data_IF_713368304933
#
_entry.id   IF_713368304933
#
_cell.length_a   1.000
_cell.length_b   1.000
_cell.length_c   1.000
_cell.angle_alpha   90.00
_cell.angle_beta   90.00
_cell.angle_gamma   90.00
#
_symmetry.space_group_name_H-M   'P 1'
#
loop_
_entity.id
_entity.type
_entity.pdbx_description
1 polymer ?
#
# COMPACT_ATOMS: atom_id res chain seq x y z
N UNK A 1 8.16 43.46 -0.14
CA UNK A 1 7.05 43.12 -0.88
C UNK A 1 7.79 42.47 -2.54
N UNK A 2 7.20 41.36 -2.52
CA UNK A 2 8.08 41.04 -3.85
C UNK A 2 7.29 41.62 -5.10
N UNK A 3 8.06 41.48 -6.02
CA UNK A 3 7.19 42.18 -7.08
C UNK A 3 6.18 41.30 -7.85
N UNK A 4 5.20 41.38 -8.88
CA UNK A 4 3.82 40.47 -9.20
C UNK A 4 4.83 39.76 -10.14
N UNK A 5 4.26 38.63 -10.27
CA UNK A 5 4.91 37.88 -11.32
C UNK A 5 4.51 37.91 -12.73
N UNK A 6 5.38 37.80 -13.52
CA UNK A 6 4.90 37.91 -15.21
C UNK A 6 3.54 36.85 -15.33
N UNK A 7 2.73 37.12 -15.81
CA UNK A 7 1.31 35.98 -16.23
C UNK A 7 1.70 34.53 -16.69
N UNK A 8 2.64 34.94 -17.89
CA UNK A 8 3.27 33.61 -18.24
C UNK A 8 4.03 32.65 -17.54
N UNK A 9 5.05 33.54 -16.39
CA UNK A 9 5.70 32.64 -14.91
C UNK A 9 4.98 32.28 -14.73
N UNK A 10 3.38 32.53 -13.81
CA UNK A 10 2.42 32.48 -13.00
C UNK A 10 1.84 31.09 -13.90
N UNK A 11 1.46 31.05 -14.91
CA UNK A 11 0.98 29.76 -15.56
C UNK A 11 1.76 28.61 -15.63
N UNK A 12 3.12 29.38 -16.07
CA UNK A 12 4.05 28.05 -15.51
C UNK A 12 4.51 27.12 -14.63
N UNK A 13 4.70 27.97 -13.28
CA UNK A 13 4.70 27.71 -12.23
C UNK A 13 3.18 26.67 -11.74
N UNK A 14 2.38 26.98 -11.94
CA UNK A 14 1.44 26.53 -11.70
C UNK A 14 0.81 24.93 -12.80
N UNK A 15 1.25 25.18 -13.79
CA UNK A 15 1.36 23.68 -14.24
C UNK A 15 1.84 23.05 -14.58
N UNK A 16 3.03 23.38 -13.69
CA UNK A 16 4.20 22.01 -12.93
C UNK A 16 3.47 21.83 -11.43
N UNK A 17 2.30 22.91 -10.72
CA UNK A 17 1.96 22.41 -9.45
C UNK A 17 0.92 21.28 -9.65
N UNK A 18 0.55 21.44 -10.84
CA UNK A 18 -0.77 20.71 -11.18
C UNK A 18 -0.17 19.34 -11.49
N UNK A 19 1.29 19.19 -12.51
CA UNK A 19 1.84 18.27 -13.04
C UNK A 19 2.39 17.14 -11.65
N UNK A 20 2.88 17.96 -10.75
CA UNK A 20 3.28 17.51 -9.57
C UNK A 20 2.60 16.40 -8.92
N UNK A 21 1.47 17.36 -8.41
CA UNK A 21 0.10 17.21 -7.30
C UNK A 21 -0.06 15.80 -7.87
N UNK A 22 -1.01 15.55 -9.33
CA UNK A 22 -1.10 14.70 -9.93
C UNK A 22 -0.74 13.74 -9.92
N UNK A 23 0.86 13.45 -10.01
CA UNK A 23 1.43 12.48 -10.33
C UNK A 23 1.84 11.99 -8.28
N UNK A 24 2.21 12.35 -7.62
CA UNK A 24 2.11 12.23 -6.11
C UNK A 24 0.88 11.34 -5.93
N UNK A 25 -0.14 12.12 -5.87
CA UNK A 25 -1.55 11.47 -6.06
C UNK A 25 -1.56 10.04 -6.68
N UNK A 26 -1.00 9.86 -7.65
CA UNK A 26 -1.30 8.40 -8.22
C UNK A 26 -0.09 7.28 -8.02
N UNK A 27 1.02 7.76 -6.99
CA UNK A 27 1.95 7.15 -6.57
C UNK A 27 2.32 6.98 -5.38
N UNK A 28 0.75 6.55 -4.59
CA UNK A 28 0.48 6.25 -3.53
C UNK A 28 0.44 7.33 -2.42
N UNK A 29 0.69 8.38 -2.30
CA UNK A 29 0.97 9.56 -1.11
C UNK A 29 -0.42 9.90 -0.38
N UNK A 30 -0.37 9.85 0.75
CA UNK A 30 -1.47 10.16 1.45
C UNK A 30 -1.72 12.12 1.47
N UNK A 31 -3.24 12.08 1.96
CA UNK A 31 -3.39 13.22 1.46
C UNK A 31 -2.63 14.44 2.34
N UNK A 32 -2.61 13.67 3.52
CA UNK A 32 -1.63 14.93 4.67
C UNK A 32 -0.46 15.71 3.73
N UNK A 33 0.49 14.70 3.04
CA UNK A 33 1.83 14.41 2.83
C UNK A 33 1.74 15.11 1.56
N UNK A 34 0.90 15.07 0.52
CA UNK A 34 0.37 15.40 -0.72
C UNK A 34 0.28 17.19 -0.42
N UNK A 35 -0.75 17.24 0.64
CA UNK A 35 -1.14 18.84 0.76
C UNK A 35 0.22 19.33 1.05
N UNK A 36 0.75 19.01 1.81
CA UNK A 36 2.11 19.51 2.88
C UNK A 36 3.26 19.42 2.02
N UNK A 37 3.48 18.64 1.13
CA UNK A 37 4.48 18.81 0.19
C UNK A 37 4.05 20.06 -1.42
N UNK A 38 3.09 19.86 -1.53
CA UNK A 38 2.43 21.03 -2.56
C UNK A 38 2.65 22.23 -1.85
N UNK A 39 2.14 22.51 -0.60
CA UNK A 39 2.19 24.02 0.41
C UNK A 39 3.83 24.06 0.09
N UNK A 40 4.60 23.27 0.67
CA UNK A 40 6.00 23.76 0.60
C UNK A 40 7.25 23.83 -0.82
N UNK A 41 6.18 22.91 -1.75
CA UNK A 41 6.71 23.70 -3.00
C UNK A 41 6.24 24.98 -3.63
N UNK A 42 4.93 25.09 -3.41
CA UNK A 42 4.35 26.59 -3.70
C UNK A 42 4.92 27.63 -3.03
N UNK A 43 5.11 27.14 -2.17
CA UNK A 43 6.08 28.48 -1.03
C UNK A 43 6.91 29.40 -1.51
N UNK A 44 8.33 27.75 -1.99
CA UNK A 44 9.07 27.98 -2.16
C UNK A 44 9.53 28.53 -3.70
N UNK A 45 8.19 28.38 -4.57
CA UNK A 45 8.32 28.66 -5.63
C UNK A 45 7.47 30.35 -6.20
N UNK A 46 7.10 31.15 -4.47
CA UNK A 46 6.42 32.25 -4.58
C UNK A 46 4.84 32.18 -4.99
N UNK A 47 4.26 31.32 -4.92
CA UNK A 47 2.98 30.87 -4.78
C UNK A 47 2.19 30.51 -3.25
N UNK A 48 1.15 31.31 -3.48
CA UNK A 48 -0.03 30.66 -2.68
C UNK A 48 -0.34 29.35 -2.95
N UNK A 49 -0.51 28.21 -2.44
CA UNK A 49 -1.71 27.47 -2.65
C UNK A 49 -2.10 26.69 -1.64
N UNK A 50 -3.52 26.60 -2.00
CA UNK A 50 -4.59 25.92 -0.79
C UNK A 50 -5.05 24.62 -1.27
N UNK A 51 -4.14 23.38 -1.33
CA UNK A 51 -4.63 22.13 -2.05
C UNK A 51 -5.80 21.82 -0.81
N UNK A 52 -6.45 20.28 -1.58
CA UNK A 52 -7.25 19.97 -1.12
C UNK A 52 -7.28 18.46 -1.87
N UNK A 53 -7.09 17.10 -1.66
CA UNK A 53 -6.98 15.93 -1.90
C UNK A 53 -8.07 14.94 -1.69
N UNK A 54 -8.60 14.20 -1.95
CA UNK A 54 -9.38 13.09 -2.08
C UNK A 54 -8.78 12.24 -2.87
N UNK A 55 -9.23 10.57 -2.48
CA UNK A 55 -8.28 9.41 -3.43
C UNK A 55 -8.82 9.53 -4.51
N UNK A 56 -10.06 10.38 -5.48
CA UNK A 56 -10.42 10.44 -6.72
C UNK A 56 -9.99 11.87 -7.16
N UNK A 57 -9.50 12.82 -6.15
CA UNK A 57 -9.38 13.48 -7.51
C UNK A 57 -8.46 14.98 -6.10
N UNK A 58 -8.29 16.07 -6.80
CA UNK A 58 -7.42 17.12 -6.29
C UNK A 58 -8.48 18.61 -6.61
N UNK A 59 -8.59 19.43 -5.61
CA UNK A 59 -8.68 20.60 -5.50
C UNK A 59 -7.38 21.36 -5.38
N UNK A 60 -7.16 22.62 -6.39
CA UNK A 60 -5.61 23.38 -5.87
C UNK A 60 -5.87 24.86 -6.28
N UNK A 61 -5.96 25.53 -5.17
CA UNK A 61 -6.05 26.99 -5.98
C UNK A 61 -5.23 27.64 -5.95
N UNK A 62 -4.50 28.35 -6.49
CA UNK A 62 -3.48 29.20 -6.64
C UNK A 62 -3.72 30.42 -6.88
N UNK A 63 -2.56 31.13 -5.76
CA UNK A 63 -2.71 32.77 -5.96
C UNK A 63 -0.90 33.16 -5.94
N UNK A 64 -1.09 34.60 -6.25
CA UNK A 64 0.05 35.01 -6.38
C UNK A 64 -0.09 36.19 -4.98
N UNK A 65 0.74 35.70 -4.09
CA UNK A 65 1.07 36.81 -3.07
C UNK A 65 1.51 38.13 -3.43
N UNK A 66 2.30 38.51 -4.43
CA UNK A 66 2.65 39.94 -5.25
C UNK A 66 1.24 40.84 -5.45
N UNK A 67 -0.03 39.93 -5.69
CA UNK A 67 -0.95 40.63 -6.19
C UNK A 67 -2.15 40.57 -4.79
N UNK A 68 -3.09 41.93 -5.10
CA UNK A 68 -4.03 42.11 -3.83
C UNK A 68 -5.04 40.62 -3.74
N UNK A 69 -5.23 39.83 -2.92
CA UNK A 69 -6.15 38.78 -2.78
C UNK A 69 -7.38 39.17 -3.47
N UNK A 70 -7.58 38.23 -3.96
CA UNK A 70 -9.26 37.60 -4.72
C UNK A 70 -9.19 38.06 -6.08
N UNK A 71 -8.68 39.10 -6.55
CA UNK A 71 -8.84 39.30 -8.32
C UNK A 71 -8.30 38.69 -9.29
N UNK A 72 -7.50 37.57 -9.50
CA UNK A 72 -6.69 36.35 -10.05
C UNK A 72 -6.42 35.25 -9.68
N UNK A 73 -7.29 34.58 -9.03
CA UNK A 73 -6.79 33.03 -8.01
C UNK A 73 -7.33 32.32 -9.39
N UNK A 74 -6.85 31.16 -9.13
CA UNK A 74 -6.81 29.84 -10.30
C UNK A 74 -7.17 28.76 -9.65
N UNK A 75 -8.40 28.47 -9.22
CA UNK A 75 -8.81 26.97 -8.56
C UNK A 75 -8.53 26.26 -10.42
N UNK A 76 -7.76 24.74 -10.04
CA UNK A 76 -7.87 23.52 -10.86
C UNK A 76 -8.48 22.62 -10.06
N UNK A 77 -9.53 21.66 -10.52
CA UNK A 77 -10.54 20.82 -10.56
C UNK A 77 -9.55 19.54 -11.64
N UNK A 78 -9.11 18.55 -10.67
CA UNK A 78 -8.50 17.40 -11.32
C UNK A 78 -9.50 16.46 -10.57
N UNK A 79 -10.09 15.12 -11.87
CA UNK A 79 -10.42 13.97 -11.75
C UNK A 79 -9.36 13.07 -11.66
N UNK A 80 -9.03 11.78 -10.22
CA UNK A 80 -7.76 11.07 -10.68
C UNK A 80 -8.16 9.55 -9.84
N UNK A 81 -7.80 9.00 -10.63
CA UNK A 81 -8.25 7.25 -10.33
C UNK A 81 -7.34 7.54 -8.69
N UNK A 82 -7.89 6.33 -7.95
CA UNK A 82 -6.84 5.95 -6.80
C UNK A 82 -5.75 5.67 -7.05
N UNK A 83 -4.88 6.26 -6.29
CA UNK A 83 -2.92 6.02 -6.98
C UNK A 83 -2.74 4.31 -6.12
N UNK A 84 -1.50 3.42 -6.49
CA UNK A 84 -0.83 2.53 -6.68
C UNK A 84 0.45 3.16 -5.55
N UNK A 85 0.82 2.51 -5.07
CA UNK A 85 2.36 2.66 -4.44
C UNK A 85 3.33 2.10 -5.40
N UNK A 86 4.28 3.47 -5.94
CA UNK A 86 5.43 3.34 -6.76
C UNK A 86 6.49 3.77 -6.43
N UNK A 87 7.29 3.56 -5.29
CA UNK A 87 9.03 4.29 -4.61
C UNK A 87 9.31 4.49 -5.77
N UNK A 88 9.71 4.16 -6.77
CA UNK A 88 10.70 4.28 -8.10
C UNK A 88 10.16 6.18 -8.40
N UNK A 89 8.90 5.80 -8.44
CA UNK A 89 8.52 7.45 -9.47
C UNK A 89 8.60 8.37 -8.22
N UNK A 90 7.64 7.85 -7.02
CA UNK A 90 7.65 8.70 -6.06
C UNK A 90 9.33 9.58 -5.87
N UNK A 91 9.86 8.67 -5.89
CA UNK A 91 11.70 9.34 -5.50
C UNK A 91 11.98 9.87 -6.38
N UNK A 92 11.70 9.84 -7.60
CA UNK A 92 12.13 10.44 -8.97
C UNK A 92 11.35 11.36 -9.08
N UNK A 93 9.83 11.96 -8.36
CA UNK A 93 9.29 13.10 -8.48
C UNK A 93 9.36 14.64 -7.50
N UNK A 94 10.25 13.09 -6.36
CA UNK A 94 10.39 14.40 -5.24
C UNK A 94 12.06 14.96 -5.96
N UNK A 95 12.79 13.90 -6.40
CA UNK A 95 14.43 14.81 -7.16
C UNK A 95 13.88 16.04 -8.17
N UNK A 96 12.81 15.77 -9.14
CA UNK A 96 12.79 16.49 -9.87
C UNK A 96 11.82 18.15 -9.57
N UNK A 97 11.29 17.66 -8.06
CA UNK A 97 11.11 18.73 -7.03
C UNK A 97 12.03 19.78 -6.67
N UNK A 98 13.12 19.19 -5.73
CA UNK A 98 14.05 19.85 -5.46
C UNK A 98 15.31 20.27 -6.15
N UNK A 99 15.26 19.76 -7.88
CA UNK A 99 15.90 19.64 -8.83
C UNK A 99 15.28 21.41 -8.86
N UNK A 100 14.48 21.93 -9.78
CA UNK A 100 13.58 22.72 -9.68
C UNK A 100 13.91 24.02 -8.65
N UNK A 101 13.53 23.94 -7.27
CA UNK A 101 13.47 24.03 -5.97
C UNK A 101 15.19 24.71 -5.67
N UNK A 102 16.00 23.81 -6.27
CA UNK A 102 17.59 24.80 -6.32
C UNK A 102 17.86 25.36 -7.37
N UNK A 103 16.94 24.95 -8.28
CA UNK A 103 17.20 26.46 -9.60
C UNK A 103 18.30 25.82 -10.64
N UNK A 104 18.54 24.31 -10.28
CA UNK A 104 19.47 24.03 -11.20
C UNK A 104 18.59 22.94 -12.56
N UNK A 105 17.04 23.25 -12.48
CA UNK A 105 16.32 22.53 -13.51
C UNK A 105 15.46 23.46 -13.71
N UNK A 106 14.79 23.78 -15.07
CA UNK A 106 13.88 25.06 -15.40
C UNK A 106 12.49 23.47 -15.09
N UNK A 107 11.12 24.92 -15.00
CA UNK A 107 9.90 24.39 -14.79
C UNK A 107 9.56 24.11 -16.05
N UNK A 108 9.63 24.10 -17.09
CA UNK A 108 9.45 23.58 -18.64
C UNK A 108 9.84 22.00 -18.90
N UNK A 109 11.40 22.11 -18.46
CA UNK A 109 12.54 21.21 -18.57
C UNK A 109 12.25 20.28 -17.73
N UNK A 110 11.56 20.22 -16.05
CA UNK A 110 11.02 19.27 -14.90
C UNK A 110 9.12 18.88 -15.50
N UNK A 111 8.59 19.65 -15.93
CA UNK A 111 7.59 18.96 -16.81
C UNK A 111 7.72 17.79 -17.61
N UNK A 112 8.58 17.96 -18.52
CA UNK A 112 8.90 16.93 -19.25
C UNK A 112 9.65 15.71 -19.00
N UNK A 113 10.37 15.58 -17.91
CA UNK A 113 11.09 14.80 -16.82
C UNK A 113 9.99 13.86 -16.21
N UNK A 114 8.77 14.59 -15.54
CA UNK A 114 7.65 14.44 -14.79
C UNK A 114 6.62 13.00 -15.58
N UNK A 115 6.80 13.91 -17.30
CA UNK A 115 5.73 12.83 -17.92
C UNK A 115 6.60 11.88 -18.60
N UNK A 116 7.78 11.73 -18.71
CA UNK A 116 8.52 10.87 -19.17
C UNK A 116 8.51 9.70 -17.61
N UNK A 117 8.04 9.68 -16.35
CA UNK A 117 7.86 9.02 -15.57
C UNK A 117 6.42 8.15 -15.51
N UNK A 118 5.49 8.47 -16.73
CA UNK A 118 4.36 8.29 -16.86
C UNK A 118 4.23 7.02 -17.97
N UNK A 119 5.76 6.85 -18.37
CA UNK A 119 6.00 5.49 -19.56
C UNK A 119 5.61 4.33 -18.87
N UNK A 120 5.38 3.34 -19.99
CA UNK A 120 4.67 2.10 -19.37
C UNK A 120 5.71 1.22 -18.78
N UNK A 121 5.70 0.83 -17.78
CA UNK A 121 7.13 -0.30 -16.99
C UNK A 121 7.50 -1.02 -17.99
N UNK A 122 8.52 -1.58 -18.48
CA UNK A 122 8.85 -2.98 -19.24
C UNK A 122 8.74 -3.91 -19.05
N UNK A 123 8.41 -4.83 -20.06
CA UNK A 123 7.88 -5.89 -19.88
C UNK A 123 8.77 -6.84 -18.61
N UNK A 124 9.90 -6.44 -18.61
CA UNK A 124 10.80 -7.25 -17.63
C UNK A 124 10.55 -7.16 -16.26
N UNK A 125 10.59 -6.11 -15.93
CA UNK A 125 9.36 -5.17 -14.65
C UNK A 125 8.14 -5.55 -14.46
N UNK A 126 7.12 -5.84 -15.35
CA UNK A 126 6.01 -6.26 -15.35
C UNK A 126 5.97 -8.20 -15.14
N UNK A 127 6.57 -8.32 -15.69
CA UNK A 127 7.33 -10.04 -15.28
C UNK A 127 7.57 -10.33 -13.81
N UNK A 128 8.82 -9.65 -13.64
CA UNK A 128 9.19 -9.44 -12.18
C UNK A 128 8.06 -9.60 -10.86
N UNK A 129 6.93 -8.57 -11.17
CA UNK A 129 5.42 -8.20 -10.62
C UNK A 129 4.60 -9.30 -10.51
N UNK A 130 4.96 -10.29 -11.88
CA UNK A 130 3.49 -11.40 -11.76
C UNK A 130 4.49 -12.38 -10.69
N UNK A 131 6.11 -12.50 -11.11
CA UNK A 131 6.77 -13.50 -10.15
C UNK A 131 6.60 -13.51 -8.45
N UNK A 132 6.64 -12.00 -7.95
CA UNK A 132 6.20 -11.48 -6.81
C UNK A 132 5.01 -11.84 -6.05
N UNK A 133 4.23 -11.92 -7.01
CA UNK A 133 3.16 -12.51 -6.11
C UNK A 133 2.95 -13.55 -5.63
N UNK A 134 3.60 -14.58 -6.51
CA UNK A 134 3.42 -15.66 -6.03
C UNK A 134 4.90 -16.11 -4.89
N UNK A 135 6.09 -15.07 -5.06
CA UNK A 135 7.22 -15.29 -4.26
C UNK A 135 6.72 -14.53 -2.69
N UNK A 136 5.61 -13.68 -2.68
CA UNK A 136 4.65 -12.92 -1.96
C UNK A 136 4.08 -13.96 -0.86
N UNK A 137 3.64 -14.82 -1.53
CA UNK A 137 1.89 -15.65 -1.22
C UNK A 137 3.06 -17.01 -0.20
N UNK A 138 3.76 -17.72 -1.25
CA UNK A 138 4.68 -19.08 -0.70
C UNK A 138 5.81 -18.24 0.56
N UNK A 139 5.95 -17.29 0.52
CA UNK A 139 7.02 -16.61 1.32
C UNK A 139 5.95 -16.15 2.74
N UNK A 140 4.85 -15.96 2.39
CA UNK A 140 4.20 -15.70 3.79
C UNK A 140 3.60 -16.94 4.44
N UNK A 141 3.23 -17.59 3.46
CA UNK A 141 3.07 -19.04 3.70
C UNK A 141 3.83 -19.67 4.72
N UNK A 142 5.57 -19.52 4.19
CA UNK A 142 6.54 -20.01 4.82
C UNK A 142 6.65 -19.36 6.13
N UNK A 143 6.42 -18.06 6.23
CA UNK A 143 6.32 -17.60 7.56
C UNK A 143 5.58 -17.89 8.93
N UNK A 144 4.89 -18.52 8.47
CA UNK A 144 3.23 -19.22 8.89
C UNK A 144 3.73 -20.38 9.17
N UNK A 145 5.14 -20.98 8.89
CA UNK A 145 5.18 -22.44 8.74
C UNK A 145 4.40 -23.39 8.10
N UNK A 146 3.76 -23.58 7.49
CA UNK A 146 2.76 -24.25 6.77
C UNK A 146 3.37 -25.66 6.17
N UNK A 147 2.66 -26.24 5.99
CA UNK A 147 3.55 -27.72 5.12
C UNK A 147 3.87 -27.02 3.85
N UNK A 148 4.72 -27.96 3.07
CA UNK A 148 5.59 -27.57 2.29
C UNK A 148 4.06 -27.72 1.08
N UNK A 149 2.97 -28.71 0.94
CA UNK A 149 1.78 -28.40 -0.04
C UNK A 149 1.20 -27.29 0.14
N UNK A 150 0.92 -26.33 1.51
CA UNK A 150 0.36 -25.34 1.24
C UNK A 150 1.23 -24.05 0.90
N UNK A 151 2.29 -24.38 1.28
CA UNK A 151 3.18 -23.33 0.93
C UNK A 151 3.57 -23.26 -0.42
N UNK A 152 3.35 -24.22 -1.52
CA UNK A 152 3.15 -24.85 -2.92
C UNK A 152 2.05 -23.76 -3.41
N UNK A 153 1.18 -24.46 -3.03
CA UNK A 153 0.01 -24.06 -3.65
C UNK A 153 -0.38 -22.43 -3.45
N UNK A 154 -0.31 -21.85 -2.22
CA UNK A 154 -0.01 -20.33 -2.18
C UNK A 154 0.51 -19.85 -3.30
N UNK A 155 1.88 -20.51 -3.25
CA UNK A 155 2.77 -19.74 -4.76
C UNK A 155 2.07 -20.17 -5.77
N UNK A 156 1.58 -20.80 -6.46
CA UNK A 156 1.27 -21.17 -7.71
C UNK A 156 0.10 -20.32 -7.58
N UNK A 157 -0.79 -20.25 -6.40
CA UNK A 157 -2.15 -19.36 -6.41
C UNK A 157 -1.77 -17.89 -6.62
N UNK A 158 -0.50 -17.21 -5.83
CA UNK A 158 -0.51 -16.26 -6.06
C UNK A 158 0.20 -15.45 -7.67
N UNK A 159 1.34 -16.59 -8.08
CA UNK A 159 1.29 -16.13 -9.24
C UNK A 159 0.13 -16.23 -10.25
N UNK A 160 -0.82 -17.15 -10.34
CA UNK A 160 -1.86 -17.08 -11.09
C UNK A 160 -2.62 -15.61 -11.08
N UNK A 161 -2.62 -15.84 -10.30
CA UNK A 161 -3.72 -13.69 -9.14
C UNK A 161 -2.52 -13.00 -10.16
N UNK A 162 -0.87 -13.02 -10.10
CA UNK A 162 -0.16 -12.09 -11.17
C UNK A 162 -0.36 -11.90 -12.04
N UNK A 163 -0.45 -13.54 -12.97
CA UNK A 163 -0.61 -13.28 -14.40
C UNK A 163 -2.57 -12.76 -14.74
N UNK A 164 -3.49 -12.58 -13.63
CA UNK A 164 -4.39 -11.95 -14.09
C UNK A 164 -4.85 -10.93 -13.84
N UNK A 165 -3.62 -10.50 -12.74
CA UNK A 165 -3.52 -8.78 -12.54
C UNK A 165 -2.98 -8.38 -14.23
N UNK A 166 -2.09 -8.65 -14.56
CA UNK A 166 -1.51 -8.65 -16.13
C UNK A 166 -2.05 -8.37 -17.06
N UNK A 167 -3.08 -9.23 -17.21
CA UNK A 167 -4.84 -9.03 -17.95
C UNK A 167 -5.73 -8.45 -17.64
N UNK A 168 -5.57 -8.29 -16.40
CA UNK A 168 -6.69 -7.22 -15.84
C UNK A 168 -6.09 -6.12 -16.14
N UNK A 169 -5.41 -4.93 -16.48
CA UNK A 169 -4.72 -4.10 -17.15
C UNK A 169 -4.40 -3.96 -18.38
N UNK A 170 -4.78 -5.18 -19.05
CA UNK A 170 -5.41 -5.13 -20.91
C UNK A 170 -6.82 -4.76 -21.12
N UNK A 171 -7.87 -5.75 -19.96
CA UNK A 171 -8.78 -5.65 -20.07
C UNK A 171 -9.59 -5.51 -19.50
N UNK A 172 -10.78 -4.33 -19.74
CA UNK A 172 -11.52 -3.24 -18.42
C UNK A 172 -12.30 -4.03 -17.60
N UNK A 173 -13.13 -5.23 -18.23
CA UNK A 173 -14.14 -6.06 -18.16
C UNK A 173 -13.65 -7.15 -17.05
N UNK A 174 -12.31 -7.40 -17.15
CA UNK A 174 -11.09 -8.13 -16.10
C UNK A 174 -10.92 -7.33 -14.98
N UNK A 175 -10.74 -5.99 -15.48
CA UNK A 175 -10.45 -5.25 -14.16
C UNK A 175 -11.39 -4.86 -12.81
N UNK A 176 -12.54 -4.63 -13.36
CA UNK A 176 -13.74 -4.29 -12.85
C UNK A 176 -13.98 -5.23 -11.45
N UNK A 177 -13.93 -6.51 -12.37
CA UNK A 177 -14.24 -7.56 -11.20
C UNK A 177 -13.02 -8.40 -10.88
N UNK A 178 -11.69 -7.79 -10.96
CA UNK A 178 -10.71 -8.76 -10.85
C UNK A 178 -10.21 -9.00 -9.35
N UNK A 179 -10.81 -8.30 -8.10
CA UNK A 179 -10.64 -8.66 -6.99
C UNK A 179 -11.75 -9.78 -6.46
N UNK A 180 -12.79 -9.97 -7.12
CA UNK A 180 -13.62 -10.97 -6.88
C UNK A 180 -13.34 -12.52 -7.77
N UNK A 181 -12.21 -12.05 -9.12
CA UNK A 181 -11.95 -13.50 -9.79
C UNK A 181 -11.06 -14.06 -9.18
N UNK A 182 -9.81 -12.94 -8.04
CA UNK A 182 -9.02 -13.50 -7.69
C UNK A 182 -9.17 -14.41 -6.32
N UNK A 183 -10.25 -14.26 -5.55
CA UNK A 183 -10.70 -14.62 -4.50
C UNK A 183 -11.40 -16.16 -4.86
N UNK A 184 -11.72 -16.16 -6.42
CA UNK A 184 -12.48 -17.35 -7.09
C UNK A 184 -11.14 -17.71 -7.18
N UNK A 185 -10.42 -17.99 -7.67
CA UNK A 185 -9.33 -18.54 -8.25
C UNK A 185 -8.70 -19.04 -7.11
N UNK A 186 -8.52 -18.27 -6.13
CA UNK A 186 -7.79 -18.75 -4.38
C UNK A 186 -8.35 -19.95 -3.69
N UNK A 187 -10.34 -19.75 -3.87
CA UNK A 187 -11.29 -20.78 -3.33
C UNK A 187 -11.20 -22.09 -4.16
N UNK A 188 -11.00 -22.00 -5.36
CA UNK A 188 -11.26 -22.73 -6.22
C UNK A 188 -10.13 -23.52 -6.23
N UNK A 189 -8.67 -23.26 -6.26
CA UNK A 189 -7.47 -23.82 -6.25
C UNK A 189 -7.17 -24.02 -4.64
N UNK A 190 -7.67 -24.12 -3.93
CA UNK A 190 -7.46 -24.60 -2.73
C UNK A 190 -8.56 -25.77 -1.80
N UNK A 191 -9.77 -25.58 -2.66
CA UNK A 191 -10.85 -26.72 -2.98
C UNK A 191 -9.85 -27.76 -3.56
N UNK A 192 -10.16 -27.49 -4.67
CA UNK A 192 -9.20 -28.58 -6.01
C UNK A 192 -7.88 -29.35 -5.41
N UNK A 193 -7.01 -28.78 -4.84
CA UNK A 193 -5.88 -29.33 -4.28
C UNK A 193 -5.92 -29.81 -3.07
N UNK A 194 -6.88 -29.31 -2.04
CA UNK A 194 -7.27 -30.40 -0.65
C UNK A 194 -8.44 -31.21 -1.41
N UNK A 195 -8.99 -31.50 -2.12
CA UNK A 195 -9.60 -32.59 -2.35
C UNK A 195 -9.08 -34.00 -3.11
N UNK A 196 -8.50 -33.43 -4.12
CA UNK A 196 -7.48 -34.55 -5.31
C UNK A 196 -6.26 -34.62 -4.07
N UNK A 197 -5.81 -33.74 -4.29
CA UNK A 197 -3.92 -33.78 -3.68
C UNK A 197 -3.24 -34.13 -2.09
N UNK A 198 -4.50 -33.34 -1.15
CA UNK A 198 -3.81 -33.70 -0.18
C UNK A 198 -4.81 -32.43 0.51
N UNK A 199 -5.00 -32.87 2.07
CA UNK A 199 -5.51 -31.93 2.78
C UNK A 199 -4.47 -30.71 2.78
N UNK A 200 -5.27 -29.56 2.87
CA UNK A 200 -4.51 -27.90 3.53
C UNK A 200 -5.40 -27.51 4.72
N UNK A 201 -4.54 -26.16 5.34
CA UNK A 201 -5.32 -25.14 6.07
C UNK A 201 -5.96 -24.80 4.92
N UNK A 202 -6.71 -25.26 4.39
CA UNK A 202 -8.06 -24.14 3.24
C UNK A 202 -8.14 -22.82 3.50
N UNK A 203 -8.85 -22.26 4.47
CA UNK A 203 -8.45 -20.28 4.67
C UNK A 203 -7.16 -20.13 4.52
N UNK A 204 -6.12 -20.55 5.40
CA UNK A 204 -5.01 -19.88 5.93
C UNK A 204 -4.46 -19.71 4.30
N UNK A 205 -4.78 -20.72 3.53
CA UNK A 205 -3.59 -21.01 2.11
C UNK A 205 -4.52 -20.01 0.90
N UNK A 206 -5.53 -19.95 1.60
CA UNK A 206 -6.53 -19.18 0.54
C UNK A 206 -6.17 -17.72 0.90
N UNK A 207 -6.33 -17.36 2.33
CA UNK A 207 -6.17 -15.84 2.53
C UNK A 207 -4.25 -15.10 2.35
N UNK A 208 -3.78 -16.08 2.50
CA UNK A 208 -1.54 -15.99 2.53
C UNK A 208 -1.86 -16.12 0.54
N UNK A 209 -3.07 -16.67 -0.36
CA UNK A 209 -2.55 -16.26 -1.85
C UNK A 209 -2.82 -14.90 -2.13
N UNK A 210 -3.71 -14.39 -1.34
CA UNK A 210 -4.82 -13.08 -1.83
C UNK A 210 -3.83 -11.74 -0.81
N UNK A 211 -2.32 -12.53 0.10
CA UNK A 211 -2.23 -11.15 0.40
C UNK A 211 -1.89 -10.22 -0.07
N UNK A 212 -1.17 -9.99 -1.00
CA UNK A 212 -0.76 -8.85 -1.97
C UNK A 212 -2.04 -8.22 -2.54
N UNK A 213 -3.43 -8.42 -2.67
CA UNK A 213 -4.57 -7.66 -2.40
C UNK A 213 -5.36 -7.19 -1.40
N UNK A 214 -4.85 -7.63 -0.39
CA UNK A 214 -5.23 -7.66 0.62
C UNK A 214 -5.11 -6.19 1.37
N UNK A 215 -6.51 -5.20 1.43
CA UNK A 215 -5.92 -3.87 1.76
C UNK A 215 -5.32 -3.05 2.54
N UNK A 216 -4.67 -4.00 3.34
CA UNK A 216 -4.47 -3.30 4.53
C UNK A 216 -3.42 -2.34 5.01
N UNK A 217 -2.13 -2.42 3.76
CA UNK A 217 -2.02 -0.83 4.24
C UNK A 217 -3.40 0.70 3.38
N UNK A 218 -3.93 0.09 3.01
CA UNK A 218 -5.00 1.06 2.56
C UNK A 218 -6.37 1.18 4.28
N UNK A 219 -6.29 0.26 4.62
CA UNK A 219 -6.97 0.30 5.66
C UNK A 219 -6.23 1.24 7.42
N UNK A 220 -4.66 1.02 7.23
CA UNK A 220 -3.69 2.11 7.77
C UNK A 220 -4.02 3.71 8.02
N UNK A 221 -3.75 3.59 6.09
CA UNK A 221 -3.75 4.93 5.74
C UNK A 221 -5.36 5.72 5.93
N UNK A 222 -6.29 5.14 6.30
CA UNK A 222 -7.32 5.69 6.42
C UNK A 222 -7.92 5.83 7.49
N UNK A 223 -7.36 5.39 8.81
CA UNK A 223 -7.56 5.65 10.15
C UNK A 223 -6.19 6.19 10.25
N UNK A 224 -5.49 6.60 9.88
CA UNK A 224 -4.36 7.47 9.93
C UNK A 224 -4.72 8.99 9.59
N UNK A 225 -5.50 9.36 8.24
CA UNK A 225 -6.13 9.84 7.79
C UNK A 225 -7.20 10.66 8.92
N UNK A 226 -8.29 9.72 8.93
CA UNK A 226 -9.12 10.00 9.95
C UNK A 226 -8.66 10.62 11.54
N UNK A 227 -7.63 10.35 11.86
CA UNK A 227 -6.76 10.72 12.82
C UNK A 227 -6.14 12.06 12.79
N UNK A 228 -5.60 12.24 11.82
CA UNK A 228 -4.89 13.59 11.22
C UNK A 228 -6.53 14.72 10.60
N UNK A 229 -7.22 14.27 10.40
CA UNK A 229 -8.62 14.72 10.55
C UNK A 229 -8.80 15.32 9.27
N UNK A 230 -8.26 14.54 8.06
CA UNK A 230 -8.22 14.35 6.45
C UNK A 230 -9.79 12.85 6.12
N UNK A 231 -10.88 13.92 6.84
CA UNK A 231 -12.29 12.78 6.89
C UNK A 231 -12.77 12.72 5.72
N UNK A 232 -12.92 13.02 4.90
CA UNK A 232 -13.61 12.84 3.65
C UNK A 232 -12.62 11.82 2.82
N UNK A 233 -10.99 11.60 2.57
CA UNK A 233 -9.88 10.87 2.75
C UNK A 233 -10.19 9.74 3.19
N UNK A 234 -9.64 9.98 4.25
CA UNK A 234 -9.79 8.70 5.35
C UNK A 234 -11.24 7.58 5.20
N UNK A 235 -12.36 8.47 5.00
CA UNK A 235 -13.60 7.89 4.97
C UNK A 235 -13.96 6.99 3.40
N UNK A 236 -13.61 7.78 2.53
CA UNK A 236 -13.47 7.14 1.04
C UNK A 236 -11.74 5.91 0.57
N UNK A 237 -10.99 6.22 1.39
CA UNK A 237 -10.19 5.11 1.68
C UNK A 237 -10.53 3.17 2.25
N UNK A 238 -11.03 4.28 3.45
CA UNK A 238 -11.55 3.39 4.79
C UNK A 238 -13.04 1.92 3.85
N UNK A 239 -14.00 2.94 3.06
CA UNK A 239 -14.87 1.91 2.69
C UNK A 239 -14.51 1.37 0.99
N UNK A 240 -13.52 2.08 0.45
CA UNK A 240 -12.76 1.36 -0.68
C UNK A 240 -11.92 -0.21 -0.33
N UNK A 241 -11.47 0.01 0.86
CA UNK A 241 -11.11 -1.09 1.54
C UNK A 241 -12.33 -2.16 1.74
N UNK A 242 -12.79 -1.43 2.26
CA UNK A 242 -14.00 -2.79 3.09
C UNK A 242 -14.60 -3.44 1.68
N UNK A 243 -14.59 -2.44 0.90
CA UNK A 243 -15.49 -3.15 -0.69
C UNK A 243 -14.41 -4.10 -1.22
N UNK A 244 -13.18 -3.64 -1.15
CA UNK A 244 -11.91 -5.06 -1.45
C UNK A 244 -12.19 -5.98 -0.88
N UNK A 245 -12.29 -5.90 0.59
CA UNK A 245 -11.90 -7.24 1.26
C UNK A 245 -13.76 -7.90 1.15
N UNK A 246 -14.77 -7.01 0.68
CA UNK A 246 -16.02 -8.10 0.59
C UNK A 246 -15.95 -8.76 -1.05
N UNK A 247 -15.34 -8.23 -2.15
CA UNK A 247 -15.35 -8.21 -3.68
C UNK A 247 -14.64 -9.79 -3.04
N UNK A 248 -12.98 -9.58 -2.45
CA UNK A 248 -12.17 -10.86 -2.17
C UNK A 248 -13.07 -12.02 -1.74
N UNK A 249 -13.58 -11.96 -0.46
CA UNK A 249 -14.37 -12.82 0.11
C UNK A 249 -15.35 -13.06 -1.15
N UNK A 250 -16.70 -12.60 -1.30
CA UNK A 250 -17.63 -13.04 -2.18
C UNK A 250 -17.09 -13.80 -3.42
N UNK A 251 -15.78 -13.68 -4.27
CA UNK A 251 -14.77 -14.33 -4.79
C UNK A 251 -14.62 -15.74 -4.49
N UNK A 252 -14.33 -16.02 -3.03
CA UNK A 252 -13.33 -17.08 -2.33
C UNK A 252 -15.10 -18.08 -2.34
N UNK A 253 -16.44 -17.38 -1.44
CA UNK A 253 -17.14 -18.27 -1.54
C UNK A 253 -18.29 -18.89 -2.37
N UNK A 254 -18.06 -18.36 -3.34
CA UNK A 254 -18.80 -18.34 -4.84
C UNK A 254 -17.94 -19.71 -5.12
N UNK A 255 -16.43 -19.99 -5.18
CA UNK A 255 -15.59 -20.84 -5.76
C UNK A 255 -16.30 -21.90 -4.37
N UNK A 256 -15.73 -21.72 -3.20
CA UNK A 256 -16.47 -22.60 -2.43
C UNK A 256 -17.78 -23.22 -2.67
N UNK A 257 -18.72 -22.83 -2.30
CA UNK A 257 -19.76 -22.99 -2.77
C UNK A 257 -20.18 -23.62 -3.99
N UNK A 258 -19.73 -23.78 -4.80
CA UNK A 258 -20.24 -24.07 -6.40
C UNK A 258 -19.30 -25.62 -6.24
N UNK A 259 -17.89 -25.55 -5.87
CA UNK A 259 -17.48 -26.93 -5.55
C UNK A 259 -18.04 -28.05 -4.67
N UNK A 260 -18.46 -27.29 -3.12
CA UNK A 260 -19.02 -28.17 -2.41
C UNK A 260 -20.39 -28.88 -3.25
N UNK A 261 -21.76 -27.83 -4.02
CA UNK A 261 -22.00 -28.22 -4.90
C UNK A 261 -22.36 -29.85 -5.82
N UNK A 262 -20.80 -29.88 -6.32
CA UNK A 262 -20.09 -31.17 -7.06
C UNK A 262 -19.78 -32.04 -6.45
N UNK A 263 -19.83 -31.88 -4.78
CA UNK A 263 -19.42 -33.12 -3.52
C UNK A 263 -17.87 -32.53 -3.12
N UNK A 264 -17.41 -31.73 -3.57
CA UNK A 264 -15.82 -31.76 -3.08
C UNK A 264 -15.98 -31.07 -1.63
N UNK A 265 -15.54 -31.58 -0.40
CA UNK A 265 -15.39 -31.79 0.86
C UNK A 265 -13.81 -31.51 1.08
N UNK A 266 -13.05 -31.14 0.85
CA UNK A 266 -11.59 -31.13 1.62
C UNK A 266 -11.65 -31.24 2.95
N UNK A 267 -10.67 -32.63 3.60
CA UNK A 267 -10.43 -32.36 4.63
C UNK A 267 -9.26 -31.07 5.23
N UNK A 268 -10.30 -30.47 6.09
CA UNK A 268 -9.20 -29.10 7.01
C UNK A 268 -7.82 -30.02 7.90
N UNK A 269 -7.19 -29.57 7.80
CA UNK A 269 -5.75 -30.13 8.72
C UNK A 269 -4.68 -28.85 9.09
N UNK A 270 -4.74 -28.87 10.55
CA UNK A 270 -4.38 -27.32 11.15
C UNK A 270 -2.97 -28.03 11.64
N UNK A 271 -1.75 -27.84 10.70
CA UNK A 271 -0.60 -28.38 11.00
C UNK A 271 0.95 -27.26 10.56
N UNK A 272 1.78 -27.13 11.84
CA UNK A 272 2.69 -26.14 11.32
C UNK A 272 3.96 -26.52 11.10
N UNK A 273 4.71 -27.52 10.28
CA UNK A 273 5.68 -28.84 10.40
C UNK A 273 7.01 -28.08 10.23
N UNK A 274 7.08 -27.17 9.72
CA UNK A 274 8.05 -26.20 9.54
C UNK A 274 9.09 -25.76 10.53
N UNK A 275 10.77 -26.26 10.39
CA UNK A 275 11.20 -26.21 11.41
C UNK A 275 11.72 -24.37 11.05
N UNK A 276 11.82 -23.63 12.39
CA UNK A 276 11.99 -22.17 12.59
C UNK A 276 13.55 -21.69 11.65
N UNK A 277 14.25 -22.11 10.92
CA UNK A 277 14.73 -21.45 10.07
C UNK A 277 14.14 -21.42 8.74
N UNK A 278 13.37 -21.56 8.77
CA UNK A 278 12.25 -21.46 7.45
C UNK A 278 11.36 -20.29 7.25
N UNK A 279 11.31 -19.71 8.65
CA UNK A 279 10.93 -18.26 9.01
C UNK A 279 11.84 -17.07 8.48
N UNK A 280 12.93 -17.25 8.45
CA UNK A 280 14.71 -16.42 8.32
C UNK A 280 14.30 -16.42 6.49
N UNK A 281 14.46 -17.33 6.10
CA UNK A 281 14.45 -17.70 4.36
C UNK A 281 13.09 -16.81 3.81
N UNK A 282 11.44 -17.51 4.55
CA UNK A 282 10.47 -16.97 3.98
C UNK A 282 10.57 -15.09 4.50
N UNK A 283 10.92 -14.81 5.59
CA UNK A 283 11.39 -13.35 5.74
C UNK A 283 11.99 -12.48 4.24
N UNK A 284 12.90 -13.31 4.41
CA UNK A 284 13.90 -12.70 3.15
C UNK A 284 13.20 -12.35 1.87
N UNK A 285 12.69 -13.86 1.25
CA UNK A 285 11.80 -13.74 0.50
C UNK A 285 10.64 -12.75 0.22
N UNK A 286 9.77 -12.79 1.25
CA UNK A 286 8.95 -11.72 1.19
C UNK A 286 9.32 -10.32 1.27
N UNK A 287 10.52 -10.12 1.81
CA UNK A 287 10.67 -8.48 2.00
C UNK A 287 11.38 -8.54 0.63
N UNK A 288 12.02 -9.59 0.09
CA UNK A 288 12.59 -8.93 -2.06
C UNK A 288 11.28 -8.81 -2.82
N UNK A 289 9.95 -9.99 -2.27
CA UNK A 289 8.90 -9.64 -2.68
C UNK A 289 7.98 -8.25 -2.93
N UNK A 290 8.18 -8.33 -1.78
CA UNK A 290 7.73 -6.42 -1.44
C UNK A 290 8.19 -5.61 -2.22
N UNK A 291 9.58 -5.61 -2.03
CA UNK A 291 10.40 -4.44 -3.03
C UNK A 291 10.38 -4.33 -4.16
N UNK A 292 10.04 -5.47 -4.73
CA UNK A 292 9.29 -5.49 -5.87
C UNK A 292 7.91 -4.78 -6.58
N UNK A 293 7.25 -5.82 -5.58
CA UNK A 293 5.44 -5.35 -5.73
C UNK A 293 5.74 -3.53 -5.45
N UNK A 294 6.26 -3.00 -4.55
CA UNK A 294 6.67 -1.61 -4.44
C UNK A 294 6.66 -0.96 -5.46
N UNK A 295 7.38 -1.25 -6.32
CA UNK A 295 8.11 -0.71 -7.71
C UNK A 295 9.42 0.08 -6.79
N UNK A 296 10.15 -0.67 -5.99
CA UNK A 296 11.54 0.35 -5.85
C UNK A 296 12.46 0.47 -7.01
N UNK A 297 12.79 1.34 -6.73
CA UNK A 297 14.51 1.44 -7.71
C UNK A 297 15.47 -0.38 -6.99
N UNK A 298 16.07 -0.76 -8.01
CA UNK A 298 16.82 -1.59 -7.41
C UNK A 298 18.19 -1.39 -6.57
N UNK A 299 18.64 -0.13 -6.65
CA UNK A 299 19.36 0.99 -5.68
C UNK A 299 19.15 0.67 -3.91
N UNK A 300 17.66 0.66 -3.83
CA UNK A 300 16.88 0.72 -2.51
C UNK A 300 16.37 -0.16 -2.56
N UNK A 301 16.64 -1.81 -2.83
CA UNK A 301 15.71 -2.88 -2.79
C UNK A 301 16.70 -3.39 -0.83
N UNK A 302 17.84 -2.89 -0.92
CA UNK A 302 18.40 -3.33 0.40
C UNK A 302 17.31 -2.88 1.61
N UNK A 303 17.45 -1.68 1.53
CA UNK A 303 16.82 -0.43 2.12
C UNK A 303 15.13 -1.04 2.61
N UNK A 304 14.55 -1.42 1.45
CA UNK A 304 13.42 -1.65 1.70
C UNK A 304 13.23 -2.73 2.29
N UNK A 305 14.34 -3.64 1.82
CA UNK A 305 14.05 -5.13 2.50
C UNK A 305 14.41 -4.98 3.76
N UNK A 306 15.47 -4.78 4.22
CA UNK A 306 15.61 -4.32 5.65
C UNK A 306 14.73 -3.60 6.31
N UNK A 307 13.77 -2.12 6.06
CA UNK A 307 12.81 -1.89 6.42
C UNK A 307 11.45 -2.95 6.75
N UNK A 308 11.43 -4.04 5.84
CA UNK A 308 10.06 -4.91 6.47
C UNK A 308 10.45 -5.82 7.04
N UNK A 309 11.98 -6.14 6.61
CA UNK A 309 12.19 -7.24 7.69
C UNK A 309 12.36 -6.55 9.48
N UNK A 310 12.45 -5.46 9.62
CA UNK A 310 12.87 -4.97 10.60
C UNK A 310 11.28 -4.58 11.46
N UNK A 311 10.46 -4.09 10.60
CA UNK A 311 9.19 -3.73 10.78
C UNK A 311 8.44 -5.30 11.41
N UNK A 312 8.63 -6.47 11.11
CA UNK A 312 8.46 -7.71 11.28
C UNK A 312 8.85 -7.98 12.40
N UNK A 313 9.79 -7.77 12.69
CA UNK A 313 11.08 -8.44 13.65
C UNK A 313 10.74 -7.69 15.06
N UNK A 314 10.70 -6.42 14.86
CA UNK A 314 10.31 -5.85 16.38
C UNK A 314 8.75 -6.05 16.84
N UNK A 315 7.68 -6.20 15.58
CA UNK A 315 6.25 -6.55 15.98
C UNK A 315 6.25 -7.94 16.62
N UNK A 316 7.38 -8.84 16.17
CA UNK A 316 7.10 -10.33 16.56
C UNK A 316 7.83 -10.38 17.79
N UNK A 317 9.42 -9.89 18.36
CA UNK A 317 9.89 -10.11 19.16
C UNK A 317 8.90 -9.38 20.44
N UNK A 318 8.39 -8.30 20.39
CA UNK A 318 7.80 -7.45 21.50
C UNK A 318 6.75 -7.73 21.85
N UNK A 319 6.17 -8.41 20.42
CA UNK A 319 4.46 -9.14 20.54
C UNK A 319 4.26 -10.32 21.35
N UNK A 320 5.73 -11.43 21.24
CA UNK A 320 6.16 -12.03 22.28
C UNK A 320 5.91 -11.54 23.72
N UNK A 321 6.41 -10.70 24.52
CA UNK A 321 6.81 -10.42 25.82
C UNK A 321 5.55 -9.78 26.17
N UNK A 322 5.04 -8.77 25.04
CA UNK A 322 3.90 -7.60 25.43
C UNK A 322 2.63 -8.03 24.67
N UNK A 323 2.61 -8.69 24.15
CA UNK A 323 1.50 -9.13 23.05
C UNK A 323 1.15 -8.28 21.33
N UNK A 324 0.74 -9.00 20.77
CA UNK A 324 0.45 -8.39 19.64
C UNK A 324 0.06 -6.94 19.25
N UNK A 325 -0.78 -6.37 20.21
CA UNK A 325 -0.92 -5.04 19.81
C UNK A 325 0.26 -4.29 19.83
N UNK A 326 0.85 -4.61 21.57
CA UNK A 326 2.22 -4.04 21.65
C UNK A 326 3.09 -3.58 20.69
N UNK A 327 3.63 -5.25 20.12
CA UNK A 327 4.47 -5.38 18.99
C UNK A 327 4.07 -4.58 17.63
N UNK A 328 2.62 -4.32 17.49
CA UNK A 328 2.61 -3.23 16.50
C UNK A 328 2.94 -1.82 16.69
N UNK A 329 2.51 -1.49 17.54
CA UNK A 329 2.71 -0.33 18.23
C UNK A 329 4.19 0.31 18.46
N UNK A 330 5.00 -1.04 19.14
CA UNK A 330 6.49 -0.65 18.74
C UNK A 330 7.39 -0.31 17.51
N UNK A 331 6.94 -1.47 16.66
CA UNK A 331 6.84 -1.35 15.03
C UNK A 331 6.62 0.07 14.47
N UNK A 332 5.27 0.37 14.61
CA UNK A 332 5.39 1.63 13.67
C UNK A 332 5.48 2.81 14.23
N UNK A 333 5.74 2.64 15.50
CA UNK A 333 6.45 4.34 16.40
C UNK A 333 8.04 4.07 15.25
N UNK A 334 8.63 2.63 15.60
CA UNK A 334 10.31 2.72 15.19
C UNK A 334 10.44 3.16 13.84
N UNK A 335 9.61 2.45 12.84
CA UNK A 335 9.84 2.60 11.47
C UNK A 335 9.68 3.77 11.11
N UNK A 336 8.46 4.54 12.07
CA UNK A 336 7.93 5.66 11.50
C UNK A 336 9.02 6.28 12.17
N UNK A 337 9.63 6.52 13.19
CA UNK A 337 10.91 7.22 13.81
C UNK A 337 11.90 7.20 12.20
N UNK A 338 12.27 6.10 12.45
CA UNK A 338 13.13 5.61 11.11
C UNK A 338 13.14 6.35 9.79
N UNK A 339 11.97 5.98 9.23
CA UNK A 339 11.57 6.55 8.17
C UNK A 339 11.62 8.29 7.62
N UNK A 340 11.63 9.25 9.12
CA UNK A 340 11.76 10.42 8.98
C UNK A 340 13.20 10.74 9.27
N UNK A 341 13.88 9.86 10.30
CA UNK A 341 14.94 10.03 10.20
C UNK A 341 16.18 9.91 8.86
N UNK A 342 15.56 8.89 8.58
CA UNK A 342 16.12 8.37 6.62
C UNK A 342 15.86 10.20 5.91
N UNK A 343 14.59 10.36 5.93
CA UNK A 343 14.39 11.65 5.41
C UNK A 343 15.03 12.86 5.41
N UNK A 344 15.62 12.94 6.60
CA UNK A 344 15.75 14.08 6.99
C UNK A 344 17.51 14.14 6.98
N UNK A 345 18.12 12.77 7.07
CA UNK A 345 19.55 12.80 6.46
C UNK A 345 20.19 12.24 6.02
N UNK A 346 19.43 11.69 4.74
CA UNK A 346 19.78 11.20 3.12
C UNK A 346 18.73 11.51 2.08
N UNK A 347 18.03 12.93 2.56
CA UNK A 347 17.79 13.89 1.67
C UNK A 347 17.26 13.10 0.47
N UNK A 348 15.99 12.39 0.94
CA UNK A 348 14.94 11.28 0.29
C UNK A 348 13.85 11.08 1.03
N UNK A 349 12.36 10.46 -0.33
CA UNK A 349 11.53 10.62 1.04
C UNK A 349 11.50 8.97 1.91
N UNK A 350 10.86 9.56 3.05
CA UNK A 350 10.90 8.67 4.03
C UNK A 350 9.61 7.70 3.67
N UNK A 351 8.96 7.46 2.54
CA UNK A 351 7.93 6.47 2.10
C UNK A 351 8.99 5.18 2.18
N UNK A 352 10.11 5.17 1.36
CA UNK A 352 10.85 3.91 1.36
C UNK A 352 11.31 3.24 2.24
N UNK A 353 11.34 3.75 3.34
CA UNK A 353 11.19 2.93 4.71
C UNK A 353 10.21 2.66 5.34
N UNK A 354 8.87 3.93 5.61
CA UNK A 354 7.45 3.89 6.20
C UNK A 354 6.62 2.17 5.86
N UNK A 355 6.92 2.74 4.50
CA UNK A 355 5.35 1.82 3.31
C UNK A 355 6.33 0.43 3.30
N UNK A 356 7.24 -0.06 3.65
CA UNK A 356 7.62 -1.45 3.89
C UNK A 356 7.72 -2.05 5.19
N UNK A 357 8.14 -0.92 5.82
CA UNK A 357 8.02 -1.46 6.80
C UNK A 357 6.33 -1.54 8.01
N UNK A 358 6.18 -1.03 7.65
CA UNK A 358 4.35 -1.17 8.00
C UNK A 358 3.34 -2.36 7.11
N UNK A 359 3.74 -2.42 6.24
CA UNK A 359 3.16 -3.68 5.50
C UNK A 359 3.13 -4.74 6.07
N UNK A 360 4.07 -5.59 6.64
CA UNK A 360 3.71 -6.67 7.94
C UNK A 360 2.66 -6.45 9.12
N UNK A 361 2.74 -5.60 9.42
CA UNK A 361 1.95 -5.07 10.45
C UNK A 361 0.20 -5.21 10.08
N UNK A 362 0.08 -4.28 9.20
CA UNK A 362 -1.05 -4.10 8.44
C UNK A 362 -2.50 -5.51 8.99
N UNK A 363 -3.73 -5.17 9.18
CA UNK A 363 -4.36 -6.15 9.28
C UNK A 363 -5.42 -6.85 8.26
N UNK A 364 -4.56 -6.29 6.94
CA UNK A 364 -5.48 -7.18 6.15
C UNK A 364 -5.92 -8.45 6.12
N UNK A 365 -4.94 -9.57 6.34
CA UNK A 365 -5.27 -10.44 6.72
C UNK A 365 -6.25 -11.00 7.76
N UNK A 366 -5.77 -10.61 8.96
CA UNK A 366 -6.93 -10.42 9.82
C UNK A 366 -8.08 -10.28 9.58
N UNK A 367 -8.41 -9.35 8.69
CA UNK A 367 -9.73 -8.68 7.99
C UNK A 367 -10.93 -9.48 7.23
N UNK A 368 -9.23 -10.09 6.49
CA UNK A 368 -10.18 -11.15 4.98
C UNK A 368 -10.27 -12.57 6.55
N UNK A 369 -9.86 -13.24 7.20
CA UNK A 369 -10.30 -14.23 8.19
C UNK A 369 -11.33 -14.20 8.95
N UNK A 370 -11.32 -12.89 9.71
CA UNK A 370 -12.92 -12.51 10.02
C UNK A 370 -14.00 -12.44 9.25
N UNK A 371 -14.07 -12.56 8.17
CA UNK A 371 -14.85 -12.01 7.05
C UNK A 371 -15.70 -13.49 6.89
N UNK A 372 -14.55 -14.44 6.35
CA UNK A 372 -14.74 -15.65 5.94
C UNK A 372 -14.99 -16.52 6.90
N UNK A 373 -14.52 -16.76 8.19
CA UNK A 373 -15.17 -16.82 9.30
C UNK A 373 -16.65 -17.01 9.68
N UNK A 374 -17.13 -15.83 9.62
CA UNK A 374 -18.31 -15.25 9.36
C UNK A 374 -18.96 -15.70 8.20
N UNK A 375 -18.89 -15.75 7.51
CA UNK A 375 -19.53 -16.01 5.86
C UNK A 375 -19.51 -17.88 5.84
N UNK A 376 -18.66 -18.31 6.22
CA UNK A 376 -18.82 -19.77 6.24
C UNK A 376 -19.25 -20.49 7.05
N UNK A 377 -18.45 -20.21 8.21
CA UNK A 377 -18.63 -21.15 9.62
C UNK A 377 -20.60 -20.22 10.80
N UNK A 378 -20.49 -19.32 10.28
CA UNK A 378 -21.52 -18.67 11.18
C UNK A 378 -21.28 -18.31 12.13
N UNK A 379 -20.40 -18.25 12.84
CA UNK A 379 -19.81 -18.30 14.14
C UNK A 379 -19.67 -16.58 14.30
N UNK A 380 -20.58 -16.15 14.98
CA UNK A 380 -20.71 -14.97 15.34
C UNK A 380 -19.75 -14.45 16.15
N UNK A 381 -19.21 -15.91 17.19
CA UNK A 381 -18.08 -15.05 18.12
C UNK A 381 -16.47 -15.34 17.30
N UNK A 382 -16.32 -16.26 16.69
CA UNK A 382 -15.36 -15.76 16.03
C UNK A 382 -15.19 -14.70 15.20
N UNK A 383 -16.14 -13.84 14.55
CA UNK A 383 -16.12 -12.89 13.84
C UNK A 383 -16.01 -11.69 14.63
N UNK A 384 -16.63 -11.66 15.67
CA UNK A 384 -16.65 -10.33 16.49
C UNK A 384 -14.70 -10.69 16.97
N UNK A 385 -14.32 -11.72 17.32
CA UNK A 385 -13.48 -11.65 17.88
C UNK A 385 -11.95 -11.27 17.13
N UNK A 386 -12.45 -11.48 15.66
CA UNK A 386 -11.40 -10.69 14.50
C UNK A 386 -11.60 -9.34 14.50
N UNK A 387 -13.04 -8.70 14.40
CA UNK A 387 -13.46 -7.60 14.34
C UNK A 387 -12.49 -6.75 15.10
N UNK A 388 -12.54 -6.94 16.53
CA UNK A 388 -11.63 -6.84 17.79
C UNK A 388 -10.29 -6.43 17.45
N UNK A 389 -9.95 -7.66 16.86
CA UNK A 389 -8.45 -7.79 16.82
C UNK A 389 -7.87 -6.83 15.94
N UNK A 390 -8.36 -6.23 14.49
CA UNK A 390 -8.72 -5.57 13.59
C UNK A 390 -8.49 -4.43 14.38
N UNK A 391 -9.37 -3.50 15.02
CA UNK A 391 -9.82 -2.39 15.61
C UNK A 391 -8.67 -2.59 16.63
N UNK A 392 -7.91 -3.17 17.67
CA UNK A 392 -7.29 -3.27 18.17
C UNK A 392 -5.32 -2.88 18.04
N UNK A 393 -5.47 -3.94 16.14
CA UNK A 393 -4.24 -3.98 15.72
C UNK A 393 -4.29 -2.25 14.85
N UNK A 394 -5.17 -1.67 14.48
CA UNK A 394 -5.44 -0.36 14.04
C UNK A 394 -4.92 0.84 15.03
N UNK A 395 -5.91 0.64 16.19
CA UNK A 395 -5.24 1.47 16.99
C UNK A 395 -4.03 1.77 17.53
N UNK A 396 -3.51 0.26 18.00
CA UNK A 396 -2.07 0.34 18.16
C UNK A 396 -0.96 1.06 17.32
N UNK A 397 -1.10 0.74 15.65
CA UNK A 397 -0.73 1.12 14.17
C UNK A 397 -0.72 2.65 14.44
N UNK A 398 -2.32 2.93 14.60
CA UNK A 398 -1.74 4.60 14.62
C UNK A 398 -1.35 5.64 15.38
N UNK A 399 -1.58 4.80 16.30
CA UNK A 399 -1.14 5.73 17.82
C UNK A 399 0.85 5.34 17.47
N UNK A 400 0.85 4.16 17.09
CA UNK A 400 2.96 4.38 16.91
C UNK A 400 2.99 5.56 15.61
N UNK A 401 2.29 5.33 14.79
CA UNK A 401 2.65 6.26 13.63
C UNK A 401 2.78 8.04 14.18
N UNK A 402 1.73 7.89 15.28
CA UNK A 402 1.76 9.48 15.53
C UNK A 402 2.51 9.85 16.63
N UNK A 403 2.87 8.51 17.78
CA UNK A 403 4.03 8.94 18.55
C UNK A 403 5.42 8.91 17.49
N UNK A 404 5.63 7.82 16.47
CA UNK A 404 6.73 7.93 16.02
C UNK A 404 7.00 9.37 14.87
N UNK A 405 6.25 10.12 14.59
CA UNK A 405 6.22 11.52 14.14
C UNK A 405 6.73 12.77 15.45
N UNK A 406 5.58 12.24 16.20
CA UNK A 406 6.65 12.93 17.62
C UNK A 406 8.37 12.93 18.41
N UNK A 407 8.66 11.89 18.12
CA UNK A 407 9.92 11.65 18.55
C UNK A 407 10.88 12.07 17.43
N UNK A 408 10.31 12.03 16.45
CA UNK A 408 11.37 12.85 15.09
C UNK A 408 10.25 13.23 14.04
N UNK A 409 9.78 14.51 14.49
CA UNK A 409 9.03 15.41 13.00
C UNK A 409 9.66 15.33 11.36
N UNK A 410 9.04 14.72 10.57
CA UNK A 410 9.28 15.01 9.40
C UNK A 410 9.43 16.43 9.16
N UNK A 411 11.02 16.39 8.68
CA UNK A 411 11.31 17.78 7.86
C UNK A 411 11.06 18.26 6.30
N UNK A 412 10.56 16.81 5.71
CA UNK A 412 9.86 16.93 4.56
C UNK A 412 8.56 16.20 4.14
N UNK A 413 7.77 17.03 3.24
CA UNK A 413 6.13 16.28 2.84
C UNK A 413 6.06 15.39 2.17
N UNK A 414 7.71 14.70 1.66
CA UNK A 414 7.79 14.05 0.48
C UNK A 414 8.69 12.51 1.46
#
# INVERSE_FOLDING_TARGET
>A
MTAPMSEAAYVARIDFMVELASRLHRYGTTAERLEGAIVAVASRLGLGCEPWSNPTGLILTFTDPGRATGLRDITRVLRLSPGDVDLHRLVESDRIAEEVLEGRLDVDEARVQLRALDAPAPPMIRRAEVVAFGLAAAAVAGLLRLPWLDIGVAGATGLMIGLLDLLAERHPRVRAGFEALAGMLAGATAVVVGSFIGPLNQNTVIIVSLIVLLPGLTLTNAVNELTGQQLVSGTARFAGALTTVLKLAVGVLVAVYALDLIGLDPPARGSRPQPPWMEWVALAVASFAFAVLFRASVRDYLRVMAAAATGYLISRFVGEVAGSPAGVFVAALSITALGNAYARWWHRPGAIIRVPGIITLVPGSTSMRGLLNLMQTQDMGAGQAAMVTVINVLAALVAGLLFGNLLLPSRRNL
#
